data_IF_368227299410
#
_entry.id   IF_368227299410
#
_cell.length_a   1.000
_cell.length_b   1.000
_cell.length_c   1.000
_cell.angle_alpha   90.00
_cell.angle_beta   90.00
_cell.angle_gamma   90.00
#
_symmetry.space_group_name_H-M   'P 1'
#
loop_
_entity.id
_entity.type
_entity.pdbx_description
1 polymer ?
#
# COMPACT_ATOMS: atom_id res chain seq x y z
N UNK A 1 -21.52 -12.99 -33.24
CA UNK A 1 -20.32 -13.59 -32.47
C UNK A 1 -19.32 -14.13 -33.46
N UNK A 2 -19.46 -14.95 -34.20
CA UNK A 2 -18.40 -16.02 -35.15
C UNK A 2 -17.74 -15.10 -36.10
N UNK A 3 -18.46 -13.60 -36.24
CA UNK A 3 -17.40 -12.39 -36.83
C UNK A 3 -16.46 -12.36 -36.53
N UNK A 4 -16.61 -11.59 -35.11
CA UNK A 4 -15.95 -10.96 -33.69
C UNK A 4 -14.48 -12.05 -33.87
N UNK A 5 -15.19 -13.12 -33.33
CA UNK A 5 -13.86 -14.74 -32.94
C UNK A 5 -13.23 -14.69 -34.03
N UNK A 6 -13.75 -14.81 -35.56
CA UNK A 6 -12.65 -14.76 -36.41
C UNK A 6 -11.80 -13.93 -36.20
N UNK A 7 -11.90 -12.69 -36.55
CA UNK A 7 -11.34 -11.20 -36.78
C UNK A 7 -10.33 -11.72 -35.58
N UNK A 8 -10.67 -11.89 -34.35
CA UNK A 8 -9.54 -11.40 -33.16
C UNK A 8 -8.79 -13.14 -33.22
N UNK A 9 -9.44 -13.94 -33.27
CA UNK A 9 -8.30 -15.40 -33.54
C UNK A 9 -7.38 -15.21 -35.09
N UNK A 10 -7.96 -14.48 -35.85
CA UNK A 10 -7.03 -14.24 -37.17
C UNK A 10 -6.06 -12.86 -36.75
N UNK A 11 -6.30 -11.99 -35.91
CA UNK A 11 -5.47 -11.14 -35.47
C UNK A 11 -4.24 -11.67 -34.43
N UNK A 12 -4.91 -12.06 -33.36
CA UNK A 12 -3.90 -13.43 -32.33
C UNK A 12 -2.62 -14.20 -33.26
N UNK A 13 -3.51 -14.92 -34.32
CA UNK A 13 -2.31 -15.32 -35.31
C UNK A 13 -1.05 -14.58 -36.24
N UNK A 14 -2.16 -13.68 -36.74
CA UNK A 14 -0.88 -12.53 -37.15
C UNK A 14 0.08 -12.24 -36.12
N UNK A 15 -0.50 -11.64 -34.55
CA UNK A 15 0.74 -11.57 -33.62
C UNK A 15 1.95 -12.84 -33.13
N UNK A 16 1.27 -13.52 -33.53
CA UNK A 16 2.41 -14.73 -33.50
C UNK A 16 2.91 -15.10 -34.06
N UNK A 17 2.67 -14.89 -35.38
CA UNK A 17 3.70 -14.80 -36.94
C UNK A 17 4.77 -14.00 -36.67
N UNK A 18 3.97 -12.39 -36.15
CA UNK A 18 5.32 -11.45 -36.17
C UNK A 18 6.40 -11.94 -35.11
N UNK A 19 5.47 -12.04 -33.46
CA UNK A 19 6.67 -12.57 -32.35
C UNK A 19 7.33 -13.44 -32.93
N UNK A 20 7.15 -14.52 -33.69
CA UNK A 20 8.09 -15.43 -34.24
C UNK A 20 8.96 -15.23 -34.98
N UNK A 21 8.85 -13.74 -35.31
CA UNK A 21 9.88 -13.24 -36.33
C UNK A 21 10.95 -11.59 -35.93
N UNK A 22 10.40 -11.70 -34.10
CA UNK A 22 11.21 -10.73 -33.37
C UNK A 22 10.45 -9.42 -33.95
N UNK A 23 9.18 -8.91 -34.49
CA UNK A 23 8.76 -7.62 -34.82
C UNK A 23 8.02 -7.54 -33.45
N UNK A 24 7.57 -8.29 -32.55
CA UNK A 24 6.39 -8.00 -31.66
C UNK A 24 7.55 -8.45 -30.21
N UNK A 25 6.82 -7.21 -28.82
CA UNK A 25 6.99 -7.64 -27.57
C UNK A 25 6.29 -9.06 -27.30
N UNK A 26 6.72 -9.79 -26.26
CA UNK A 26 5.70 -10.32 -25.19
C UNK A 26 5.11 -9.30 -24.67
N UNK A 27 4.94 -8.79 -24.13
CA UNK A 27 3.66 -7.83 -23.67
C UNK A 27 2.79 -7.68 -24.64
N UNK A 28 3.02 -7.42 -26.16
CA UNK A 28 2.26 -6.97 -27.20
C UNK A 28 1.32 -8.40 -27.46
N UNK A 29 2.00 -9.48 -27.35
CA UNK A 29 1.70 -10.60 -27.68
C UNK A 29 0.41 -11.54 -26.54
N UNK A 30 1.21 -11.31 -25.56
CA UNK A 30 0.16 -11.33 -24.13
C UNK A 30 -0.94 -10.57 -24.20
N UNK A 31 -1.09 -9.47 -24.73
CA UNK A 31 -2.09 -8.56 -24.47
C UNK A 31 -3.59 -9.05 -25.52
N UNK A 32 -2.65 -9.63 -27.09
CA UNK A 32 -3.47 -10.41 -28.07
C UNK A 32 -4.27 -11.41 -27.69
N UNK A 33 -3.35 -12.42 -26.88
CA UNK A 33 -3.51 -13.85 -25.83
C UNK A 33 -4.85 -13.51 -25.54
N UNK A 34 -4.72 -12.16 -25.09
CA UNK A 34 -6.25 -12.64 -23.48
C UNK A 34 -7.32 -12.41 -24.31
N UNK A 35 -6.90 -11.21 -25.07
CA UNK A 35 -7.71 -10.57 -26.26
C UNK A 35 -8.99 -11.51 -26.96
N UNK A 36 -7.88 -12.84 -27.47
CA UNK A 36 -8.76 -14.15 -28.02
C UNK A 36 -9.54 -14.77 -26.59
N UNK A 37 -8.86 -15.10 -25.57
CA UNK A 37 -9.49 -15.85 -24.50
C UNK A 37 -10.69 -15.25 -24.10
N UNK A 38 -10.63 -14.02 -24.13
CA UNK A 38 -11.84 -12.92 -23.87
C UNK A 38 -12.88 -13.34 -24.96
N UNK A 39 -12.64 -13.34 -25.92
CA UNK A 39 -13.81 -13.63 -27.26
C UNK A 39 -14.44 -14.94 -27.28
N UNK A 40 -13.05 -16.10 -27.11
CA UNK A 40 -13.93 -17.15 -26.74
C UNK A 40 -14.83 -17.48 -25.49
N UNK A 41 -14.24 -16.73 -24.50
CA UNK A 41 -15.08 -17.26 -23.43
C UNK A 41 -15.92 -15.96 -22.93
N UNK A 42 -16.82 -15.89 -23.84
CA UNK A 42 -18.19 -15.21 -24.09
C UNK A 42 -19.11 -15.60 -22.75
N UNK A 43 -19.22 -16.84 -22.63
CA UNK A 43 -20.52 -17.44 -22.14
C UNK A 43 -19.69 -16.90 -19.95
N UNK A 44 -18.72 -16.49 -20.03
CA UNK A 44 -18.04 -15.73 -18.94
C UNK A 44 -18.08 -14.59 -18.54
N UNK A 45 -18.78 -14.03 -19.44
CA UNK A 45 -18.52 -12.57 -19.85
C UNK A 45 -19.25 -12.19 -18.73
N UNK A 46 -20.27 -12.28 -18.52
CA UNK A 46 -21.00 -11.72 -17.05
C UNK A 46 -20.91 -11.83 -15.73
N UNK A 47 -19.45 -12.94 -15.54
CA UNK A 47 -19.14 -13.49 -14.19
C UNK A 47 -17.71 -12.39 -13.92
N UNK A 48 -17.68 -12.20 -15.26
CA UNK A 48 -15.72 -11.56 -15.46
C UNK A 48 -16.58 -9.81 -14.83
N UNK A 49 -17.49 -9.50 -15.70
CA UNK A 49 -18.69 -8.18 -15.62
C UNK A 49 -18.59 -7.76 -14.38
N UNK A 50 -19.08 -8.99 -13.35
CA UNK A 50 -19.86 -8.96 -12.04
C UNK A 50 -18.39 -8.91 -11.01
N UNK A 51 -17.54 -9.57 -11.22
CA UNK A 51 -16.23 -9.88 -10.55
C UNK A 51 -15.50 -8.01 -11.00
N UNK A 52 -15.64 -7.20 -11.77
CA UNK A 52 -14.44 -6.18 -11.79
C UNK A 52 -15.51 -5.16 -11.22
N UNK A 53 -17.30 -5.22 -11.68
CA UNK A 53 -17.89 -4.53 -11.19
C UNK A 53 -17.49 -3.99 -9.64
N UNK A 54 -17.50 -5.54 -8.87
CA UNK A 54 -17.50 -5.91 -6.97
C UNK A 54 -15.96 -5.04 -6.95
N UNK A 55 -14.75 -5.46 -7.68
CA UNK A 55 -13.74 -4.83 -7.58
C UNK A 55 -13.72 -2.95 -7.39
N UNK A 56 -14.28 -2.50 -8.39
CA UNK A 56 -14.58 -1.20 -8.89
C UNK A 56 -15.27 -0.40 -7.33
N UNK A 57 -16.54 -1.34 -7.37
CA UNK A 57 -16.81 -1.05 -5.93
C UNK A 57 -16.23 -0.91 -4.80
N UNK A 58 -15.73 -2.07 -4.54
CA UNK A 58 -14.59 -1.95 -3.55
C UNK A 58 -13.87 -0.69 -3.39
N UNK A 59 -12.94 -0.58 -4.25
CA UNK A 59 -12.00 0.72 -4.31
C UNK A 59 -12.71 1.71 -4.33
N UNK A 60 -13.82 1.99 -4.84
CA UNK A 60 -15.07 3.06 -4.33
C UNK A 60 -15.06 3.40 -3.14
N UNK A 61 -15.45 1.97 -2.19
CA UNK A 61 -15.47 2.59 -0.61
C UNK A 61 -14.22 2.64 -0.07
N UNK A 62 -13.00 2.23 -0.48
CA UNK A 62 -11.93 2.74 0.33
C UNK A 62 -11.55 4.26 -0.22
N UNK A 63 -11.96 4.98 -1.01
CA UNK A 63 -11.94 5.95 -1.37
C UNK A 63 -12.66 6.41 -0.63
N UNK A 64 -13.56 6.78 -0.39
CA UNK A 64 -14.45 7.15 0.28
C UNK A 64 -14.43 7.10 2.31
N UNK A 65 -13.68 6.00 2.46
CA UNK A 65 -13.88 5.86 3.99
C UNK A 65 -12.49 6.48 4.59
N UNK A 66 -11.38 6.64 3.51
CA UNK A 66 -10.33 7.12 3.75
C UNK A 66 -10.55 9.17 3.32
N UNK A 67 -11.67 9.63 2.26
CA UNK A 67 -11.73 10.66 2.93
C UNK A 67 -12.57 10.95 3.68
N UNK A 68 -13.44 10.46 4.15
CA UNK A 68 -14.04 11.04 5.61
C UNK A 68 -13.21 11.03 6.60
N UNK A 69 -12.11 10.57 6.33
CA UNK A 69 -11.37 10.15 8.04
C UNK A 69 -10.22 11.32 7.63
N UNK A 70 -9.99 11.88 6.24
CA UNK A 70 -8.91 13.15 5.95
C UNK A 70 -10.09 14.65 6.76
N UNK A 71 -11.60 14.78 6.22
CA UNK A 71 -12.22 15.35 6.56
C UNK A 71 -12.87 15.24 8.08
N UNK A 72 -12.29 14.35 8.77
CA UNK A 72 -12.62 14.15 10.60
C UNK A 72 -11.26 14.90 10.89
N UNK A 73 -10.02 14.99 10.10
CA UNK A 73 -8.85 15.48 10.46
C UNK A 73 -8.94 16.85 10.72
N UNK A 74 -9.65 17.37 9.40
CA UNK A 74 -9.35 18.74 8.65
C UNK A 74 -10.40 19.52 9.93
N UNK A 75 -11.38 18.56 10.18
CA UNK A 75 -12.75 19.55 11.12
C UNK A 75 -12.00 19.64 12.81
N UNK A 76 -11.35 18.44 13.05
CA UNK A 76 -10.40 18.92 14.25
C UNK A 76 -9.12 19.41 14.46
N UNK A 77 -8.50 19.75 13.39
CA UNK A 77 -7.29 21.51 13.40
C UNK A 77 -8.47 22.27 13.16
N UNK A 78 -9.38 22.64 12.40
CA UNK A 78 -10.26 23.61 12.39
C UNK A 78 -10.44 24.26 13.83
N UNK A 79 -11.41 22.87 14.49
CA UNK A 79 -11.76 23.05 16.01
C UNK A 79 -10.37 23.74 17.04
N UNK A 80 -9.28 23.03 16.33
CA UNK A 80 -7.99 23.51 17.27
C UNK A 80 -7.71 25.02 17.14
N UNK A 81 -8.20 25.27 15.97
CA UNK A 81 -7.49 26.82 15.58
C UNK A 81 -8.61 27.91 16.19
N UNK A 82 -9.53 27.49 16.25
CA UNK A 82 -10.79 28.00 16.58
C UNK A 82 -10.96 28.13 18.24
N UNK A 83 -10.03 27.46 18.40
CA UNK A 83 -10.15 27.37 20.56
C UNK A 83 -11.58 26.82 20.75
N UNK A 84 -11.93 25.95 20.12
CA UNK A 84 -13.04 25.05 20.09
C UNK A 84 -12.95 23.34 21.05
N UNK A 85 -13.95 23.15 21.58
CA UNK A 85 -13.56 21.78 22.23
C UNK A 85 -13.20 20.77 21.51
N UNK A 86 -12.83 19.66 21.41
CA UNK A 86 -12.41 18.20 20.41
C UNK A 86 -12.42 17.20 21.69
N UNK A 87 -12.70 16.11 21.25
CA UNK A 87 -12.76 14.99 21.90
C UNK A 87 -11.60 14.77 21.88
N UNK A 88 -10.24 14.29 22.63
CA UNK A 88 -9.23 13.34 22.27
C UNK A 88 -9.03 12.14 22.95
N UNK A 89 -8.19 11.11 22.47
CA UNK A 89 -7.77 9.98 22.99
C UNK A 89 -6.88 10.46 24.34
N UNK A 90 -7.35 9.67 25.46
CA UNK A 90 -6.96 10.21 26.93
C UNK A 90 -5.92 9.18 26.96
N UNK A 91 -5.95 7.99 26.73
CA UNK A 91 -4.80 6.97 26.75
C UNK A 91 -3.63 7.12 26.01
N UNK A 92 -4.03 7.48 24.38
CA UNK A 92 -2.95 7.91 23.84
C UNK A 92 -2.18 9.36 24.26
N UNK A 93 -2.99 10.20 24.73
CA UNK A 93 -2.23 11.39 25.37
C UNK A 93 -1.60 11.61 26.66
N UNK A 94 -1.78 10.10 27.89
CA UNK A 94 -1.63 9.75 28.99
C UNK A 94 -0.23 9.44 28.85
N UNK A 95 -0.17 8.26 27.48
CA UNK A 95 1.01 7.68 27.24
C UNK A 95 2.22 8.32 26.82
N UNK A 96 1.72 9.60 25.58
CA UNK A 96 2.32 10.63 25.03
C UNK A 96 3.49 11.31 26.60
N UNK A 97 2.22 11.96 27.76
CA UNK A 97 2.97 13.14 28.47
C UNK A 97 3.62 11.83 29.16
N UNK A 98 4.15 10.52 29.47
CA UNK A 98 4.62 9.66 30.33
C UNK A 98 6.39 9.88 29.35
N UNK A 99 5.97 10.11 28.52
CA UNK A 99 6.98 9.50 27.75
C UNK A 99 8.19 11.05 26.77
N UNK A 100 7.51 12.19 27.06
CA UNK A 100 7.72 13.78 27.10
C UNK A 100 8.08 13.65 28.50
N UNK A 101 7.21 13.64 29.77
CA UNK A 101 8.11 14.00 31.03
C UNK A 101 9.49 13.08 31.47
N UNK A 102 9.51 12.19 30.89
CA UNK A 102 11.00 11.66 31.01
C UNK A 102 11.78 11.98 30.00
N UNK A 103 11.47 12.45 28.74
CA UNK A 103 12.35 12.83 28.13
C UNK A 103 12.97 14.62 28.73
N UNK A 104 13.31 14.18 30.11
CA UNK A 104 13.89 15.65 29.96
C UNK A 104 15.36 15.86 31.39
N UNK A 105 16.17 16.55 31.45
CA UNK A 105 17.17 16.46 31.82
C UNK A 105 17.02 16.17 33.31
N UNK A 106 17.22 15.16 33.90
CA UNK A 106 17.09 14.45 35.10
C UNK A 106 17.67 15.49 36.07
N UNK A 107 17.23 15.51 37.06
CA UNK A 107 17.96 16.33 38.64
C UNK A 107 19.15 15.86 38.99
N UNK A 108 19.58 16.77 39.49
CA UNK A 108 21.08 16.28 40.42
C UNK A 108 20.62 15.15 40.93
N UNK A 109 21.57 14.23 41.09
CA UNK A 109 21.59 12.99 41.85
C UNK A 109 20.80 11.56 41.08
N UNK A 110 20.03 12.36 40.18
CA UNK A 110 19.10 11.14 39.45
C UNK A 110 19.96 11.05 38.19
N UNK A 111 21.27 11.01 38.01
CA UNK A 111 22.18 10.91 36.79
C UNK A 111 21.77 9.11 36.32
N UNK A 112 21.62 8.15 37.60
CA UNK A 112 21.19 6.75 37.06
C UNK A 112 20.39 6.10 36.89
N UNK A 113 18.86 6.87 37.53
CA UNK A 113 17.67 6.45 37.37
C UNK A 113 17.03 6.09 36.47
N UNK A 114 16.43 4.83 36.12
CA UNK A 114 15.81 4.29 35.37
C UNK A 114 14.22 5.56 34.68
N UNK A 115 13.99 6.24 35.64
CA UNK A 115 12.93 7.33 35.44
C UNK A 115 13.35 8.18 34.57
N UNK A 116 14.18 8.50 34.13
CA UNK A 116 14.49 9.68 32.77
C UNK A 116 15.22 8.88 31.71
N UNK A 117 14.54 9.52 30.21
CA UNK A 117 15.49 8.98 29.37
C UNK A 117 16.43 10.09 29.05
N UNK A 118 17.45 9.43 28.61
CA UNK A 118 18.93 10.40 27.98
C UNK A 118 18.57 11.54 27.15
N UNK A 119 19.27 12.76 27.55
CA UNK A 119 18.68 14.00 26.64
C UNK A 119 18.82 14.05 25.42
N UNK A 120 19.31 13.05 24.63
CA UNK A 120 19.48 12.28 23.17
C UNK A 120 19.91 10.95 23.18
N UNK A 121 19.38 10.68 22.07
CA UNK A 121 19.14 9.30 21.42
C UNK A 121 20.87 8.28 21.80
N UNK A 122 20.63 7.33 22.52
CA UNK A 122 21.52 6.72 22.70
C UNK A 122 22.52 5.72 21.74
N UNK A 123 23.88 6.06 21.21
CA UNK A 123 24.26 5.54 20.11
C UNK A 123 24.15 4.07 19.66
N UNK A 124 23.59 3.57 20.33
CA UNK A 124 22.85 2.04 20.12
C UNK A 124 21.70 2.27 19.50
N UNK A 125 20.42 3.31 19.98
CA UNK A 125 19.38 3.71 19.45
C UNK A 125 19.18 3.79 18.20
N UNK A 126 20.34 5.04 17.94
CA UNK A 126 20.52 5.14 16.39
C UNK A 126 21.07 4.13 15.80
N UNK A 127 21.51 3.41 16.32
CA UNK A 127 22.30 2.47 14.84
C UNK A 127 20.66 1.38 15.08
N UNK A 128 20.07 0.95 16.47
CA UNK A 128 19.04 -0.13 15.82
C UNK A 128 17.79 0.64 15.04
N UNK A 129 18.05 2.22 14.76
CA UNK A 129 17.09 2.96 14.14
C UNK A 129 17.41 2.79 12.69
N UNK A 130 18.19 2.69 12.44
CA UNK A 130 19.39 2.79 10.95
C UNK A 130 19.31 1.60 10.38
N UNK A 131 19.94 0.36 11.22
CA UNK A 131 19.70 -0.79 10.85
C UNK A 131 18.16 -1.70 10.50
N UNK A 132 16.73 -0.45 11.33
CA UNK A 132 15.78 -1.43 11.04
C UNK A 132 15.14 -0.80 9.94
N UNK A 133 16.24 0.05 9.40
CA UNK A 133 15.59 0.70 7.80
C UNK A 133 16.44 -0.10 6.80
N UNK A 134 17.11 -1.16 6.94
CA UNK A 134 17.52 -2.12 6.76
C UNK A 134 16.73 -3.50 5.98
N UNK A 135 16.14 -4.07 7.39
CA UNK A 135 15.65 -5.16 7.27
C UNK A 135 14.32 -5.47 6.29
N UNK A 136 13.74 -4.44 5.26
CA UNK A 136 12.83 -4.56 4.75
C UNK A 136 13.19 -4.46 3.57
N UNK A 137 14.32 -5.16 3.17
CA UNK A 137 14.83 -5.36 1.42
C UNK A 137 15.38 -7.07 1.37
N UNK A 138 15.46 -8.04 2.10
CA UNK A 138 15.88 -9.20 2.07
C UNK A 138 14.72 -10.10 1.87
N UNK A 139 13.78 -10.16 1.45
CA UNK A 139 12.54 -11.80 1.37
C UNK A 139 12.49 -11.79 -0.04
N UNK A 140 13.43 -12.18 -0.84
CA UNK A 140 13.45 -12.55 -2.21
C UNK A 140 14.72 -12.83 -2.70
N UNK A 141 15.46 -13.88 -2.47
CA UNK A 141 16.13 -14.78 -3.26
C UNK A 141 16.74 -16.36 -2.49
N UNK A 142 16.58 -17.12 -3.15
CA UNK A 142 17.14 -18.49 -3.44
C UNK A 142 17.80 -19.11 -2.21
N UNK A 143 16.60 -20.23 -2.40
CA UNK A 143 17.73 -21.39 -2.16
C UNK A 143 16.31 -22.57 -2.49
N UNK A 144 16.04 -22.31 -4.07
CA UNK A 144 15.50 -24.16 -4.86
C UNK A 144 16.27 -24.33 -5.68
N UNK A 145 17.84 -25.10 -5.38
CA UNK A 145 18.33 -26.03 -6.18
C UNK A 145 19.10 -26.89 -5.55
N UNK A 146 18.70 -28.46 -5.47
CA UNK A 146 19.53 -29.31 -5.50
C UNK A 146 21.08 -29.28 -5.09
#
# INVERSE_FOLDING_TARGET
>A
MDRLYREVSEEFLAGLRKYINDEMSYAELERLSTREALAFNSHRWGAVIEEKSCEALRMKRRVYDELLGIEEKVRTMEKMENGREFDVDLAGLVSHSEIVGRNRSHPPGYENTDLYFPPFPSLGMVRFLNDSSMESSDDDQESAAD
#
